data_IF_055271679781
#
_entry.id   IF_055271679781
#
_cell.length_a   1.000
_cell.length_b   1.000
_cell.length_c   1.000
_cell.angle_alpha   90.00
_cell.angle_beta   90.00
_cell.angle_gamma   90.00
#
_symmetry.space_group_name_H-M   'P 1'
#
loop_
_entity.id
_entity.type
_entity.pdbx_description
1 polymer ?
#
# COMPACT_ATOMS: atom_id res chain seq x y z
N UNK A 1 1.28 -8.55 10.33
CA UNK A 1 2.38 -7.95 11.27
C UNK A 1 3.29 -6.95 11.22
N UNK A 2 3.96 -6.45 10.11
CA UNK A 2 4.81 -5.05 9.82
C UNK A 2 4.20 -4.44 10.36
N UNK A 3 3.08 -4.16 10.61
CA UNK A 3 2.40 -2.79 11.51
C UNK A 3 2.09 -2.99 12.85
N UNK A 4 2.34 -3.87 13.60
CA UNK A 4 1.65 -4.13 14.68
C UNK A 4 2.55 -4.74 15.47
N UNK A 5 4.14 -4.94 15.09
CA UNK A 5 4.90 -6.12 16.09
C UNK A 5 6.30 -5.20 15.96
N UNK A 6 7.08 -5.02 16.80
CA UNK A 6 8.09 -4.69 16.73
C UNK A 6 9.26 -5.61 15.91
N UNK A 7 10.26 -5.54 14.89
CA UNK A 7 11.27 -6.48 14.63
C UNK A 7 11.82 -6.82 15.54
N UNK A 8 12.35 -7.98 15.33
CA UNK A 8 13.43 -8.75 16.21
C UNK A 8 13.92 -9.60 15.61
N UNK A 9 14.45 -10.97 16.54
CA UNK A 9 15.65 -11.76 15.78
C UNK A 9 14.52 -13.01 15.14
N UNK A 10 13.14 -12.46 15.15
CA UNK A 10 12.57 -13.85 14.41
C UNK A 10 11.43 -13.27 13.88
N UNK A 11 11.44 -11.98 13.86
CA UNK A 11 10.19 -11.26 12.90
C UNK A 11 11.29 -10.25 12.09
N UNK A 12 11.83 -10.74 11.06
CA UNK A 12 13.10 -9.77 10.63
C UNK A 12 12.58 -9.01 9.34
N UNK A 13 10.99 -8.97 9.04
CA UNK A 13 10.58 -8.05 8.49
C UNK A 13 10.19 -9.10 6.99
N UNK A 14 9.97 -8.35 5.73
CA UNK A 14 9.39 -9.16 4.27
C UNK A 14 10.71 -8.21 3.09
N UNK A 15 10.13 -9.01 2.05
CA UNK A 15 10.99 -8.90 1.12
C UNK A 15 10.41 -7.72 0.28
N UNK A 16 9.18 -7.86 -0.40
CA UNK A 16 8.50 -7.06 -0.71
C UNK A 16 6.88 -7.27 -1.16
N UNK A 17 6.64 -6.89 -2.27
CA UNK A 17 5.02 -7.50 -2.29
C UNK A 17 4.81 -8.56 -3.26
N UNK A 18 3.26 -9.64 -3.55
CA UNK A 18 2.94 -10.10 -4.14
C UNK A 18 3.99 -11.15 -5.26
N UNK A 19 4.11 -10.34 -6.03
CA UNK A 19 5.47 -10.46 -7.48
C UNK A 19 6.63 -11.02 -6.61
N UNK A 20 6.92 -10.03 -5.79
CA UNK A 20 8.54 -10.64 -4.58
C UNK A 20 8.58 -12.61 -4.23
N UNK A 21 7.47 -13.07 -4.26
CA UNK A 21 6.87 -14.69 -4.06
C UNK A 21 7.92 -15.19 -4.45
N UNK A 22 8.02 -15.74 -5.86
CA UNK A 22 8.85 -16.31 -6.55
C UNK A 22 10.28 -16.28 -6.41
N UNK A 23 10.65 -14.92 -5.96
CA UNK A 23 12.25 -14.46 -6.06
C UNK A 23 12.66 -15.15 -4.58
N UNK A 24 11.73 -14.69 -3.61
CA UNK A 24 11.79 -15.38 -2.33
C UNK A 24 11.78 -16.91 -2.04
N UNK A 25 10.88 -17.47 -2.61
CA UNK A 25 10.99 -19.00 -2.35
C UNK A 25 12.21 -19.49 -3.22
N UNK A 26 13.05 -18.33 -4.78
CA UNK A 26 14.17 -18.95 -4.96
C UNK A 26 15.00 -18.99 -4.70
N UNK A 27 14.98 -18.33 -3.43
CA UNK A 27 16.08 -17.49 -2.61
C UNK A 27 17.22 -19.11 -1.96
N UNK A 28 15.73 -20.04 -1.92
CA UNK A 28 16.13 -21.35 -1.12
C UNK A 28 16.27 -21.12 0.05
N UNK A 29 15.86 -19.78 0.88
CA UNK A 29 15.94 -19.68 2.18
C UNK A 29 14.12 -20.04 2.98
N UNK A 30 13.32 -19.85 2.37
CA UNK A 30 12.25 -20.56 3.14
C UNK A 30 12.38 -22.26 3.46
N UNK A 31 11.94 -22.04 4.19
CA UNK A 31 11.17 -23.76 5.04
C UNK A 31 9.91 -23.97 4.60
N UNK A 32 9.11 -23.11 4.89
CA UNK A 32 7.91 -23.54 5.01
C UNK A 32 6.49 -22.21 4.59
N UNK A 33 6.47 -22.40 3.31
CA UNK A 33 5.26 -21.00 3.44
C UNK A 33 3.72 -21.61 3.50
N UNK A 34 3.33 -20.62 4.36
CA UNK A 34 1.31 -20.96 4.99
C UNK A 34 0.94 -19.96 4.32
N UNK A 35 -0.49 -20.17 3.27
CA UNK A 35 -1.09 -19.32 3.05
C UNK A 35 -1.94 -19.19 3.29
N UNK A 36 -2.86 -18.54 3.30
CA UNK A 36 -4.42 -18.33 4.18
C UNK A 36 -5.05 -18.04 2.74
N UNK A 37 -4.84 -16.65 2.38
CA UNK A 37 -6.05 -16.20 1.15
C UNK A 37 -5.66 -15.43 0.43
N UNK A 38 -5.90 -15.08 -1.04
CA UNK A 38 -5.09 -14.47 -2.16
C UNK A 38 -3.58 -14.66 -2.15
N UNK A 39 -3.02 -13.53 -3.70
CA UNK A 39 -1.55 -13.98 -3.87
C UNK A 39 -1.23 -15.72 -3.55
N UNK A 40 -1.68 -16.42 -3.24
CA UNK A 40 -0.79 -17.69 -3.19
C UNK A 40 -1.20 -18.59 -4.73
N UNK A 41 -0.19 -18.22 -5.35
CA UNK A 41 0.02 -18.27 -6.97
C UNK A 41 -0.09 -20.06 -7.36
N UNK A 42 -0.65 -20.07 -8.24
CA UNK A 42 -1.15 -21.14 -8.89
C UNK A 42 0.56 -22.22 -9.44
N UNK A 43 1.54 -21.41 -9.18
CA UNK A 43 2.59 -21.57 -9.54
C UNK A 43 3.76 -22.35 -8.43
N UNK A 44 3.14 -22.02 -7.50
CA UNK A 44 4.20 -22.34 -5.99
C UNK A 44 4.34 -23.69 -5.87
N UNK A 45 3.48 -24.81 -6.09
CA UNK A 45 3.48 -25.90 -6.32
C UNK A 45 5.21 -25.93 -7.23
N UNK A 46 5.25 -25.88 -8.04
CA UNK A 46 6.47 -26.41 -8.73
C UNK A 46 7.90 -25.28 -8.15
N UNK A 47 7.76 -23.97 -7.45
CA UNK A 47 8.66 -23.87 -6.52
C UNK A 47 9.05 -24.83 -5.50
N UNK A 48 8.03 -25.30 -4.38
CA UNK A 48 7.91 -26.26 -3.31
C UNK A 48 8.97 -27.10 -3.97
N UNK A 49 8.70 -27.42 -4.81
CA UNK A 49 9.31 -28.90 -5.23
C UNK A 49 10.76 -28.90 -6.04
N UNK A 50 10.62 -27.98 -6.52
CA UNK A 50 12.43 -26.87 -7.22
C UNK A 50 13.16 -26.49 -6.06
N UNK A 51 12.84 -25.81 -4.85
CA UNK A 51 13.35 -25.23 -3.63
C UNK A 51 13.11 -25.82 -2.90
N UNK A 52 12.68 -27.08 -2.20
CA UNK A 52 12.41 -28.14 -1.27
C UNK A 52 11.51 -27.25 0.16
N UNK A 53 10.78 -26.42 -0.63
CA UNK A 53 9.53 -25.79 0.92
C UNK A 53 8.59 -26.50 1.00
N UNK A 54 7.83 -26.88 2.11
CA UNK A 54 7.05 -26.84 2.63
C UNK A 54 5.46 -25.98 2.49
N UNK A 55 4.59 -26.24 1.26
CA UNK A 55 3.67 -25.46 0.81
C UNK A 55 2.45 -25.85 1.71
N UNK A 56 1.71 -24.87 2.32
CA UNK A 56 0.59 -25.37 3.54
C UNK A 56 -0.38 -24.29 3.02
N UNK A 57 -1.13 -24.53 3.29
CA UNK A 57 -2.78 -24.11 2.79
C UNK A 57 -3.30 -23.87 4.14
N UNK A 58 -3.84 -22.99 4.80
CA UNK A 58 -4.11 -22.91 5.90
C UNK A 58 -5.55 -22.29 5.92
N UNK A 59 -6.07 -22.84 4.71
CA UNK A 59 -7.82 -22.20 4.45
C UNK A 59 -8.03 -23.06 3.33
N UNK A 60 -9.70 -23.05 3.87
CA UNK A 60 -10.06 -23.92 2.96
C UNK A 60 -10.42 -23.16 1.58
N UNK A 61 -10.41 -21.98 1.43
CA UNK A 61 -10.14 -21.32 0.25
C UNK A 61 -8.99 -21.29 -0.81
N UNK A 62 -7.89 -21.67 -0.38
CA UNK A 62 -7.32 -22.14 -1.07
C UNK A 62 -6.28 -23.66 -1.59
N UNK A 63 -6.52 -23.79 -2.25
CA UNK A 63 -6.15 -25.23 -2.71
C UNK A 63 -5.23 -25.03 -4.03
N UNK A 64 -4.51 -25.99 -3.82
CA UNK A 64 -3.28 -25.99 -4.85
C UNK A 64 -3.22 -27.92 -5.50
N UNK A 65 -3.16 -27.67 -7.48
CA UNK A 65 -3.02 -28.82 -7.83
C UNK A 65 -1.73 -29.89 -7.34
N UNK A 66 -1.89 -30.95 -6.75
CA UNK A 66 -0.49 -31.85 -5.91
C UNK A 66 -0.30 -31.62 -4.68
N UNK A 67 -0.77 -30.86 -3.86
CA UNK A 67 -0.49 -30.31 -2.77
C UNK A 67 -1.80 -30.85 -1.58
N UNK A 68 -2.00 -32.27 -1.27
CA UNK A 68 -2.85 -32.96 -0.19
C UNK A 68 -2.83 -32.07 1.18
N UNK A 69 -1.29 -32.01 1.69
CA UNK A 69 -0.55 -31.28 3.13
C UNK A 69 -1.74 -29.97 3.35
N UNK A 70 -2.36 -30.02 4.29
CA UNK A 70 -2.74 -28.56 4.77
C UNK A 70 -3.03 -28.91 6.20
N UNK A 71 -3.38 -27.13 6.75
CA UNK A 71 -3.72 -27.21 8.65
C UNK A 71 -4.73 -26.18 7.80
N UNK A 72 -5.84 -26.19 7.81
CA UNK A 72 -6.82 -25.28 7.90
C UNK A 72 -7.15 -24.75 9.33
N UNK A 73 -7.55 -23.46 9.28
CA UNK A 73 -7.20 -22.53 10.13
C UNK A 73 -8.52 -22.62 11.54
N UNK A 74 -8.04 -23.42 12.53
CA UNK A 74 -9.14 -23.39 13.26
C UNK A 74 -8.67 -22.30 15.09
N UNK A 75 -9.51 -21.22 15.14
CA UNK A 75 -9.17 -20.30 15.89
C UNK A 75 -8.80 -20.90 17.28
N UNK A 76 -10.05 -21.82 17.58
CA UNK A 76 -9.68 -22.40 19.27
C UNK A 76 -8.60 -23.49 18.97
N UNK A 77 -7.45 -24.02 17.99
CA UNK A 77 -6.40 -24.43 18.03
C UNK A 77 -5.36 -23.36 17.47
N UNK A 78 -5.70 -22.17 17.55
CA UNK A 78 -4.43 -21.32 16.59
C UNK A 78 -2.90 -21.58 16.79
N UNK A 79 -2.63 -21.58 18.42
CA UNK A 79 -1.34 -21.83 19.15
C UNK A 79 -0.72 -23.15 18.71
N UNK A 80 -1.96 -24.09 18.64
CA UNK A 80 -1.15 -25.81 18.36
C UNK A 80 -1.11 -25.99 17.08
N UNK A 81 -2.05 -25.17 15.97
CA UNK A 81 -1.42 -25.32 14.58
C UNK A 81 -0.38 -24.56 14.14
N UNK A 82 0.02 -23.01 14.73
CA UNK A 82 1.22 -22.48 14.99
C UNK A 82 2.26 -23.22 15.51
N UNK A 83 2.21 -23.97 16.05
CA UNK A 83 3.32 -25.13 16.79
C UNK A 83 3.57 -25.83 15.99
N UNK A 84 2.74 -26.35 14.90
CA UNK A 84 2.33 -27.55 14.28
C UNK A 84 3.62 -27.00 13.02
N UNK A 85 2.93 -25.83 12.11
CA UNK A 85 3.91 -25.30 11.12
C UNK A 85 5.17 -24.79 11.34
N UNK A 86 5.53 -24.31 12.61
CA UNK A 86 7.21 -23.88 13.01
C UNK A 86 7.81 -25.42 13.27
N UNK A 87 7.02 -26.40 13.95
CA UNK A 87 7.43 -27.73 13.36
C UNK A 87 7.98 -28.36 12.53
N UNK A 88 6.91 -28.18 11.20
CA UNK A 88 7.36 -28.80 9.91
C UNK A 88 8.29 -28.04 9.26
N UNK A 89 8.41 -26.61 9.21
CA UNK A 89 9.70 -25.86 9.15
C UNK A 89 11.04 -26.12 9.35
N UNK A 90 11.16 -26.49 10.81
CA UNK A 90 12.59 -26.94 11.68
C UNK A 90 13.28 -27.99 10.87
N UNK A 91 11.86 -29.13 10.89
CA UNK A 91 12.12 -30.37 10.50
C UNK A 91 12.73 -30.22 8.95
N UNK A 92 11.90 -29.32 8.29
CA UNK A 92 12.09 -29.23 6.42
C UNK A 92 13.59 -28.58 6.25
N UNK A 93 13.61 -27.43 7.32
CA UNK A 93 15.55 -27.25 7.45
C UNK A 93 16.59 -28.12 7.10
N UNK A 94 16.54 -29.30 7.67
CA UNK A 94 17.17 -29.79 7.48
C UNK A 94 16.98 -30.69 6.46
N UNK A 95 16.54 -30.69 5.28
CA UNK A 95 15.83 -31.70 4.49
C UNK A 95 16.81 -30.96 3.03
N UNK A 96 15.89 -29.70 3.36
CA UNK A 96 16.52 -28.61 1.95
C UNK A 96 18.07 -28.17 1.89
N UNK A 97 18.53 -27.75 3.46
CA UNK A 97 19.95 -27.63 3.56
C UNK A 97 20.59 -28.96 3.13
N UNK A 98 20.18 -30.04 3.02
CA UNK A 98 21.26 -31.01 2.11
C UNK A 98 21.44 -30.74 0.73
N UNK A 99 20.66 -30.04 0.13
CA UNK A 99 20.70 -30.01 -1.48
C UNK A 99 20.36 -28.65 -2.17
N UNK A 100 19.84 -27.62 -1.48
CA UNK A 100 19.10 -26.38 -1.97
C UNK A 100 20.08 -25.47 -1.24
N UNK A 101 21.31 -24.74 -1.74
CA UNK A 101 22.07 -24.00 -0.84
C UNK A 101 21.14 -22.35 -1.37
N UNK A 102 21.14 -22.12 0.07
CA UNK A 102 20.39 -20.37 0.03
C UNK A 102 21.57 -18.97 -0.91
N UNK A 103 20.71 -18.55 -1.31
CA UNK A 103 21.01 -17.13 -1.56
C UNK A 103 20.42 -16.27 0.10
N UNK A 104 22.26 -16.04 0.53
CA UNK A 104 22.02 -15.04 2.00
C UNK A 104 22.69 -13.42 1.57
N UNK A 105 22.40 -12.82 2.33
CA UNK A 105 23.51 -11.29 2.24
C UNK A 105 22.83 -10.20 1.16
N UNK A 106 21.35 -10.65 0.78
CA UNK A 106 20.84 -9.64 0.16
C UNK A 106 20.43 -8.44 1.12
N UNK A 107 20.08 -7.35 -0.30
CA UNK A 107 20.46 -5.91 0.47
C UNK A 107 19.33 -5.68 1.24
N UNK A 108 19.73 -4.88 2.82
CA UNK A 108 18.26 -4.86 3.62
C UNK A 108 18.71 -3.72 3.63
N UNK A 109 17.09 -2.91 3.64
CA UNK A 109 16.95 -1.49 4.06
C UNK A 109 15.93 -1.48 5.57
N UNK A 110 15.47 -0.34 6.14
CA UNK A 110 15.09 0.40 7.05
C UNK A 110 13.65 1.24 6.25
N UNK A 111 12.84 0.76 7.20
CA UNK A 111 11.60 1.52 6.88
C UNK A 111 10.80 1.62 8.14
N UNK A 112 10.03 3.09 8.28
CA UNK A 112 9.32 3.31 9.82
C UNK A 112 8.23 2.73 8.91
N UNK A 113 7.26 1.85 10.04
CA UNK A 113 5.72 1.51 9.57
C UNK A 113 5.35 1.94 10.84
N UNK A 114 3.44 1.14 11.02
CA UNK A 114 2.86 1.62 11.88
C UNK A 114 2.26 2.99 12.21
N UNK A 115 1.93 3.85 11.14
CA UNK A 115 1.23 4.59 10.95
C UNK A 115 -0.11 4.99 11.19
N UNK A 116 -0.91 4.61 11.80
CA UNK A 116 -2.53 4.47 12.21
C UNK A 116 -2.61 6.19 12.38
N UNK A 117 -4.07 6.29 12.22
CA UNK A 117 -4.70 7.46 12.48
C UNK A 117 -4.31 7.94 13.86
N UNK A 118 -4.14 6.62 14.96
CA UNK A 118 -4.44 6.72 16.42
C UNK A 118 -2.97 7.63 16.31
N UNK A 119 -1.79 6.52 16.14
CA UNK A 119 -0.36 7.02 15.98
C UNK A 119 -0.11 8.26 15.33
N UNK A 120 -0.76 8.58 14.27
CA UNK A 120 -0.37 9.97 13.27
C UNK A 120 -0.83 11.26 14.37
N UNK A 121 -1.96 10.73 15.10
CA UNK A 121 -2.80 11.44 15.99
C UNK A 121 -1.73 12.31 17.26
N UNK A 122 -1.20 11.21 18.36
CA UNK A 122 -0.46 11.37 18.82
C UNK A 122 1.18 12.08 18.31
N UNK A 123 1.79 11.30 17.44
CA UNK A 123 2.62 12.35 16.86
C UNK A 123 2.40 14.19 16.68
N UNK A 124 1.50 13.93 16.41
CA UNK A 124 0.82 15.51 16.60
C UNK A 124 0.13 16.18 17.76
N UNK A 125 0.67 15.40 18.78
CA UNK A 125 0.61 15.74 19.79
C UNK A 125 -0.95 15.62 20.43
N UNK A 126 -1.78 14.69 20.04
CA UNK A 126 -3.63 14.48 20.17
C UNK A 126 -4.41 14.99 19.31
N UNK A 127 -3.86 15.56 18.24
CA UNK A 127 -4.85 16.57 17.62
C UNK A 127 -3.99 16.43 16.27
N UNK A 128 -5.12 16.58 15.23
CA UNK A 128 -4.97 17.04 14.09
C UNK A 128 -4.46 18.54 13.43
N UNK A 129 -4.92 19.30 14.42
CA UNK A 129 -4.35 20.61 14.54
C UNK A 129 -3.08 21.16 13.43
N UNK A 130 -1.98 20.36 14.41
CA UNK A 130 -0.57 20.82 13.36
C UNK A 130 -0.38 20.63 11.95
N UNK A 131 -1.51 19.49 11.67
CA UNK A 131 -1.49 19.25 10.30
C UNK A 131 -3.02 20.10 9.99
N UNK A 132 -3.30 20.08 9.96
CA UNK A 132 -4.40 21.25 9.30
C UNK A 132 -3.84 22.20 9.10
N UNK A 133 -2.78 23.09 10.38
CA UNK A 133 -2.14 24.19 10.09
C UNK A 133 -1.47 24.14 8.54
N UNK A 134 -0.64 23.00 9.05
CA UNK A 134 0.22 22.77 8.02
C UNK A 134 -0.06 22.99 6.53
N UNK A 135 -1.34 22.14 6.19
CA UNK A 135 -2.25 22.24 5.31
C UNK A 135 -2.50 23.76 5.04
N UNK A 136 -3.40 24.64 5.71
CA UNK A 136 -3.92 25.78 5.95
C UNK A 136 -2.49 26.78 5.30
N UNK A 137 -1.73 26.96 5.95
CA UNK A 137 -0.46 27.57 5.48
C UNK A 137 0.59 27.45 4.13
N UNK A 138 0.55 26.27 3.84
CA UNK A 138 0.94 25.59 2.39
C UNK A 138 1.94 25.17 2.75
N UNK A 139 2.21 24.59 3.89
CA UNK A 139 3.37 23.82 3.46
C UNK A 139 3.26 22.23 3.85
N UNK A 140 2.13 22.02 3.33
CA UNK A 140 1.49 21.64 2.72
C UNK A 140 0.54 20.81 2.00
N UNK A 141 0.26 20.85 0.77
CA UNK A 141 -0.81 21.27 -0.27
C UNK A 141 -1.66 20.26 -0.42
N UNK A 142 -1.30 19.21 0.34
CA UNK A 142 -2.47 18.23 0.28
C UNK A 142 -2.13 16.88 0.68
N UNK A 143 -2.90 15.59 0.88
CA UNK A 143 -2.64 14.52 0.96
C UNK A 143 -2.95 13.83 -0.04
N UNK A 144 -2.30 12.51 -0.16
CA UNK A 144 -2.59 11.21 -1.80
C UNK A 144 -2.98 10.19 -0.59
N UNK A 145 -4.37 9.45 -0.54
CA UNK A 145 -4.39 7.86 -0.51
C UNK A 145 -3.76 7.68 -1.44
N UNK A 146 -2.63 6.76 -1.23
CA UNK A 146 -2.05 5.67 -1.94
C UNK A 146 -2.18 4.79 -1.97
N UNK A 147 -3.42 3.66 -2.94
CA UNK A 147 -3.73 2.52 -2.58
C UNK A 147 -3.58 1.88 -4.09
N UNK A 148 -2.55 1.10 -3.92
CA UNK A 148 -1.80 0.77 -5.10
C UNK A 148 -1.03 -0.99 -4.84
N UNK A 149 -1.64 -1.79 -5.89
CA UNK A 149 -1.22 -2.76 -6.08
C UNK A 149 0.13 -3.11 -6.40
N UNK A 150 0.46 -4.01 -7.24
CA UNK A 150 1.64 -4.23 -8.40
C UNK A 150 1.69 -4.72 -9.31
N UNK A 151 2.20 -4.46 -10.71
CA UNK A 151 1.76 -5.23 -12.15
C UNK A 151 3.45 -4.85 -12.46
N UNK A 152 3.15 -6.39 -13.52
CA UNK A 152 4.82 -6.46 -14.63
C UNK A 152 3.88 -5.67 -15.88
N UNK A 153 2.67 -5.77 -15.95
CA UNK A 153 2.07 -5.69 -17.95
C UNK A 153 2.80 -4.03 -18.32
N UNK A 154 2.45 -2.83 -17.48
CA UNK A 154 3.59 -1.68 -18.54
C UNK A 154 4.73 -1.05 -18.14
N UNK A 155 5.14 -1.02 -16.95
CA UNK A 155 6.64 -0.17 -16.87
C UNK A 155 7.36 -1.40 -15.31
N UNK A 156 6.78 -2.83 -15.84
CA UNK A 156 7.69 -3.54 -14.58
C UNK A 156 7.53 -3.20 -13.28
N UNK A 157 7.52 -3.97 -12.06
CA UNK A 157 7.32 -4.16 -10.65
C UNK A 157 7.76 -2.84 -10.15
N UNK A 158 6.89 -2.34 -9.14
CA UNK A 158 6.65 -0.67 -8.72
C UNK A 158 7.18 0.18 -9.31
N UNK A 159 7.57 0.62 -10.83
CA UNK A 159 8.76 1.37 -11.61
C UNK A 159 7.44 2.74 -11.35
N UNK A 160 6.45 2.59 -12.03
CA UNK A 160 5.41 3.88 -12.01
C UNK A 160 4.77 4.43 -10.47
N UNK A 161 4.64 2.95 -9.70
CA UNK A 161 4.00 3.46 -8.28
C UNK A 161 5.48 4.11 -7.83
N UNK A 162 6.35 4.03 -7.62
CA UNK A 162 8.15 4.64 -7.04
C UNK A 162 8.07 5.64 -7.68
N UNK A 163 7.71 6.21 -8.91
CA UNK A 163 8.08 7.35 -9.84
C UNK A 163 6.72 8.53 -9.43
N UNK A 164 5.40 8.05 -9.15
CA UNK A 164 4.40 8.52 -8.95
C UNK A 164 4.62 9.02 -7.47
N UNK A 165 5.37 8.36 -6.57
CA UNK A 165 4.92 8.59 -5.09
C UNK A 165 6.20 9.72 -4.71
N UNK A 166 7.20 9.92 -5.72
CA UNK A 166 8.70 11.04 -5.94
C UNK A 166 7.85 12.09 -6.29
N UNK A 167 7.38 11.65 -7.58
CA UNK A 167 6.48 13.08 -7.92
C UNK A 167 5.84 13.88 -6.72
N UNK A 168 4.81 12.78 -6.55
CA UNK A 168 3.82 13.49 -5.15
C UNK A 168 4.71 14.35 -3.79
N UNK A 169 5.59 13.97 -3.29
CA UNK A 169 6.44 14.17 -2.35
C UNK A 169 7.05 15.86 -2.76
N UNK A 170 7.72 15.46 -4.03
CA UNK A 170 8.43 16.49 -4.45
C UNK A 170 7.45 17.67 -4.16
N UNK A 171 6.18 17.76 -4.22
CA UNK A 171 5.00 19.41 -4.50
C UNK A 171 4.26 19.19 -3.33
N UNK A 172 5.52 18.71 -2.42
CA UNK A 172 4.90 19.12 -0.58
C UNK A 172 3.20 18.00 -0.34
N UNK A 173 3.21 16.72 -1.37
CA UNK A 173 1.84 16.06 -0.88
C UNK A 173 2.50 15.15 0.09
N UNK A 174 1.70 15.51 1.11
CA UNK A 174 1.60 13.79 2.21
C UNK A 174 1.41 12.64 1.48
N UNK A 175 2.73 11.37 1.56
CA UNK A 175 1.89 9.70 1.08
C UNK A 175 1.21 9.21 1.96
N UNK A 176 0.00 8.94 2.15
CA UNK A 176 -0.19 7.90 2.93
C UNK A 176 -0.38 6.40 2.29
N UNK A 177 0.42 5.28 2.07
CA UNK A 177 0.55 4.62 1.93
C UNK A 177 0.04 3.14 2.03
N UNK A 178 -0.90 2.26 1.09
CA UNK A 178 -1.30 1.03 1.80
C UNK A 178 -1.08 0.05 0.94
N UNK A 179 -1.36 -1.35 1.27
CA UNK A 179 -1.62 -2.28 -0.08
C UNK A 179 0.40 -2.61 -0.35
N UNK A 180 0.03 -4.02 -1.34
CA UNK A 180 1.22 -3.73 -2.10
C UNK A 180 1.85 -2.51 -2.51
N UNK A 181 1.10 -1.46 -2.89
CA UNK A 181 2.12 -0.40 -3.05
C UNK A 181 2.72 0.40 -1.84
N UNK A 182 2.78 0.27 -0.69
CA UNK A 182 3.35 0.41 0.54
C UNK A 182 4.21 -0.54 0.91
N UNK A 183 4.23 -1.44 0.40
CA UNK A 183 5.23 -2.44 0.35
C UNK A 183 6.24 -2.00 -1.03
N UNK A 184 5.86 -1.78 -1.89
CA UNK A 184 6.20 -1.26 -3.05
C UNK A 184 7.58 0.24 -2.41
N UNK A 185 6.81 1.25 -2.09
CA UNK A 185 7.36 2.22 -1.11
C UNK A 185 8.46 1.98 -0.14
N UNK A 186 8.32 0.88 0.74
CA UNK A 186 9.02 0.96 2.01
C UNK A 186 10.27 0.08 1.05
N UNK A 187 10.01 -0.91 0.34
CA UNK A 187 11.42 -1.80 -0.44
C UNK A 187 12.22 -0.52 -1.22
N UNK A 188 11.52 0.65 -1.90
CA UNK A 188 12.08 2.00 -2.75
C UNK A 188 12.91 2.67 -1.52
N UNK A 189 12.71 2.46 -0.45
CA UNK A 189 13.04 3.42 0.81
C UNK A 189 12.46 4.79 0.96
N UNK A 190 11.12 4.72 -0.09
CA UNK A 190 10.45 6.09 0.41
C UNK A 190 9.98 6.66 1.71
N UNK A 191 10.01 5.19 2.55
CA UNK A 191 9.05 5.21 4.02
C UNK A 191 10.51 5.30 4.71
N UNK A 192 11.75 5.47 4.51
CA UNK A 192 13.10 5.86 5.39
C UNK A 192 13.25 7.41 5.54
N UNK A 193 12.95 8.01 6.61
CA UNK A 193 13.52 9.40 7.26
C UNK A 193 14.50 9.69 6.01
N UNK A 194 15.51 9.30 5.58
CA UNK A 194 16.08 9.67 4.81
C UNK A 194 15.76 9.87 2.93
N UNK A 195 14.34 9.52 2.66
CA UNK A 195 13.86 10.38 1.94
C UNK A 195 13.20 11.62 1.74
N UNK A 196 13.34 12.02 3.08
CA UNK A 196 13.03 13.86 3.22
C UNK A 196 13.68 14.79 2.03
N UNK A 197 14.92 13.66 1.72
CA UNK A 197 15.86 14.55 0.74
C UNK A 197 15.05 15.05 -1.12
N UNK A 198 13.85 13.87 -0.87
CA UNK A 198 13.59 13.51 -2.43
C UNK A 198 11.68 14.52 -1.67
N UNK A 199 11.42 15.07 -1.67
CA UNK A 199 10.49 15.56 -0.65
C UNK A 199 10.22 17.56 -1.06
N UNK A 200 9.72 18.03 -1.35
CA UNK A 200 9.48 19.58 -1.43
C UNK A 200 9.94 20.35 -0.01
N UNK A 201 9.97 21.61 -0.02
CA UNK A 201 10.40 22.23 1.32
C UNK A 201 10.08 21.81 2.49
N UNK A 202 8.82 21.99 2.22
CA UNK A 202 7.30 22.29 2.99
C UNK A 202 7.36 20.97 3.56
N UNK A 203 7.00 19.70 2.93
CA UNK A 203 6.99 18.74 3.59
C UNK A 203 8.24 17.60 4.33
N UNK A 204 9.57 18.03 3.57
CA UNK A 204 10.65 18.12 4.53
C UNK A 204 11.18 18.69 5.53
N UNK A 205 10.63 20.10 5.72
CA UNK A 205 10.82 20.81 6.90
C UNK A 205 9.69 19.80 8.05
N UNK A 206 8.64 19.76 7.73
CA UNK A 206 7.44 18.27 8.55
C UNK A 206 8.34 17.23 8.93
N UNK A 207 8.79 16.24 8.07
CA UNK A 207 9.44 15.38 8.47
C UNK A 207 11.17 15.24 9.10
N UNK A 208 11.64 16.63 9.15
CA UNK A 208 12.73 16.79 10.13
C UNK A 208 12.27 16.92 11.10
N UNK A 209 11.04 18.07 11.56
CA UNK A 209 10.86 18.46 12.92
C UNK A 209 10.03 16.95 13.57
N UNK A 210 9.37 16.44 12.82
CA UNK A 210 8.77 15.21 13.46
C UNK A 210 9.61 13.95 13.10
N UNK A 211 10.52 13.61 12.74
CA UNK A 211 11.28 12.36 12.66
C UNK A 211 10.88 11.56 11.53
N UNK A 212 10.09 11.79 10.85
CA UNK A 212 8.94 10.87 10.09
C UNK A 212 9.01 10.87 8.38
N UNK A 213 9.56 9.81 7.97
CA UNK A 213 9.27 9.75 6.41
C UNK A 213 8.59 10.81 5.71
N UNK A 214 9.06 10.98 4.31
CA UNK A 214 7.73 11.73 3.35
C UNK A 214 6.47 10.90 2.91
N UNK A 215 6.52 9.53 3.02
CA UNK A 215 5.84 8.38 2.68
C UNK A 215 5.54 8.03 4.13
N UNK A 216 4.13 7.54 4.47
CA UNK A 216 3.49 7.45 5.66
C UNK A 216 3.08 5.92 5.32
N UNK A 217 3.57 5.03 5.97
CA UNK A 217 3.34 3.44 5.72
C UNK A 217 1.85 3.40 6.66
N UNK A 218 0.85 3.53 6.26
CA UNK A 218 -0.39 3.55 6.81
C UNK A 218 -1.00 2.10 6.60
N UNK A 219 -0.61 1.25 5.90
CA UNK A 219 -1.47 -0.21 6.11
C UNK A 219 -1.28 -1.34 4.97
N UNK A 220 -2.25 -2.42 5.03
CA UNK A 220 -3.15 -3.10 4.47
C UNK A 220 -3.91 -2.62 3.26
N UNK A 221 -4.40 -3.51 2.31
CA UNK A 221 -5.44 -2.65 1.24
C UNK A 221 -6.81 -2.58 2.22
N UNK A 222 -6.71 -3.73 3.42
CA UNK A 222 -8.09 -3.41 4.10
C UNK A 222 -8.03 -2.47 5.23
N UNK A 223 -6.95 -1.46 5.36
CA UNK A 223 -6.72 -0.19 6.22
C UNK A 223 -7.46 0.92 4.94
N UNK A 224 -7.63 1.15 4.04
CA UNK A 224 -8.61 1.65 2.95
C UNK A 224 -9.81 2.37 3.91
N UNK A 225 -10.52 1.27 4.67
CA UNK A 225 -11.76 1.77 5.13
C UNK A 225 -10.99 2.96 6.36
N UNK A 226 -9.78 2.52 6.94
CA UNK A 226 -9.47 3.52 8.02
C UNK A 226 -9.25 4.89 7.07
N UNK A 227 -8.86 5.14 6.16
CA UNK A 227 -8.68 6.34 5.42
C UNK A 227 -10.06 7.40 5.53
N UNK A 228 -11.22 6.44 4.78
CA UNK A 228 -12.27 7.19 4.99
C UNK A 228 -13.13 7.67 6.31
N UNK A 229 -12.19 7.08 7.65
CA UNK A 229 -12.33 7.75 8.92
C UNK A 229 -11.44 8.98 9.40
N UNK A 230 -9.99 8.70 9.00
CA UNK A 230 -9.14 10.04 9.06
C UNK A 230 -9.79 11.20 8.26
N UNK A 231 -10.65 11.04 6.81
CA UNK A 231 -10.83 12.32 6.19
C UNK A 231 -12.24 12.72 7.14
N UNK A 232 -12.93 12.01 7.21
CA UNK A 232 -14.15 12.05 8.53
C UNK A 232 -13.75 13.10 9.69
N UNK A 233 -12.40 12.55 10.45
CA UNK A 233 -11.90 13.41 11.64
C UNK A 233 -11.19 14.71 10.65
N UNK A 234 -10.57 14.83 9.77
CA UNK A 234 -10.04 15.97 9.20
C UNK A 234 -10.98 16.97 8.33
N UNK A 235 -12.81 16.39 8.09
CA UNK A 235 -13.36 16.95 7.61
C UNK A 235 -14.54 18.17 9.09
N UNK A 236 -14.50 16.98 9.80
CA UNK A 236 -14.70 17.69 11.32
C UNK A 236 -13.78 18.72 12.17
N UNK A 237 -12.28 18.74 11.82
CA UNK A 237 -11.83 19.25 12.79
C UNK A 237 -11.24 21.00 11.30
N UNK A 238 -11.42 21.34 10.17
CA UNK A 238 -11.86 21.80 9.11
C UNK A 238 -13.08 22.38 9.39
N UNK A 239 -14.02 22.28 10.35
CA UNK A 239 -15.29 23.41 10.56
C UNK A 239 -16.33 22.79 9.74
N UNK A 240 -16.75 21.62 9.61
CA UNK A 240 -17.34 20.56 8.94
C UNK A 240 -17.00 20.98 6.94
N UNK A 241 -15.83 20.95 6.65
CA UNK A 241 -16.09 20.79 4.95
C UNK A 241 -15.87 19.53 4.71
N UNK A 242 -17.00 19.26 3.74
CA UNK A 242 -17.21 18.60 2.96
C UNK A 242 -16.20 17.67 2.32
N UNK A 243 -15.77 16.18 2.40
CA UNK A 243 -15.30 15.57 1.69
C UNK A 243 -14.45 15.73 0.52
N UNK A 244 -15.38 15.92 -0.69
CA UNK A 244 -15.22 16.31 -1.70
C UNK A 244 -14.64 17.65 -2.25
N UNK A 245 -14.92 18.30 -0.97
CA UNK A 245 -13.90 19.75 -1.12
C UNK A 245 -12.48 20.22 -0.53
N UNK A 246 -12.00 18.95 0.63
CA UNK A 246 -10.97 18.47 1.18
C UNK A 246 -9.68 18.83 -0.18
N UNK A 247 -8.45 19.14 0.56
CA UNK A 247 -7.70 19.12 -0.48
C UNK A 247 -6.56 17.46 -0.26
N UNK A 248 -7.27 16.71 -0.42
CA UNK A 248 -7.07 14.82 -0.69
C UNK A 248 -7.66 14.34 -1.97
N UNK A 249 -6.56 13.56 -2.38
CA UNK A 249 -6.37 13.03 -3.69
C UNK A 249 -6.27 11.68 -3.40
N UNK A 250 -7.20 10.27 -4.74
CA UNK A 250 -6.39 8.58 -4.32
C UNK A 250 -5.99 8.70 -5.39
N UNK A 251 -4.44 7.62 -5.38
CA UNK A 251 -3.53 6.88 -6.58
C UNK A 251 -3.68 5.96 -6.03
N UNK A 252 -3.98 5.70 -7.85
CA UNK A 252 -3.50 3.85 -7.67
C UNK A 252 -3.30 3.34 -9.07
N UNK A 253 -1.54 3.91 -8.84
CA UNK A 253 -0.76 4.13 -9.88
C UNK A 253 -0.57 2.64 -10.63
N UNK A 254 -0.81 1.65 -10.16
CA UNK A 254 -0.53 0.16 -10.65
C UNK A 254 -1.76 -0.90 -9.77
N UNK A 255 -2.50 -1.61 -10.59
CA UNK A 255 -3.55 -2.74 -9.86
C UNK A 255 -3.61 -3.80 -10.46
N UNK A 256 -3.55 -4.74 -10.44
CA UNK A 256 -4.30 -5.82 -10.70
C UNK A 256 -5.30 -6.41 -10.54
N UNK A 257 -5.45 -7.00 -8.95
CA UNK A 257 -6.82 -7.29 -8.85
C UNK A 257 -7.82 -6.60 -8.28
N UNK A 258 -9.17 -7.25 -8.61
CA UNK A 258 -10.30 -7.07 -8.49
C UNK A 258 -10.62 -5.80 -7.39
N UNK A 259 -10.04 -6.35 -5.99
CA UNK A 259 -10.03 -5.11 -5.28
C UNK A 259 -9.42 -3.96 -5.22
N UNK A 260 -8.72 -3.43 -6.14
CA UNK A 260 -7.93 -2.20 -7.06
C UNK A 260 -8.98 -1.32 -6.93
N UNK A 261 -9.99 -2.11 -8.10
CA UNK A 261 -11.29 -1.71 -9.06
C UNK A 261 -12.48 -1.22 -7.86
N UNK A 262 -12.23 -1.96 -6.66
CA UNK A 262 -13.67 -1.49 -5.55
C UNK A 262 -12.98 -0.45 -4.85
N UNK A 263 -11.72 -0.56 -4.60
CA UNK A 263 -11.33 0.59 -3.56
C UNK A 263 -11.33 2.13 -4.88
N UNK A 264 -11.08 2.06 -6.06
CA UNK A 264 -11.18 3.51 -6.67
C UNK A 264 -12.88 3.74 -6.61
N UNK A 265 -13.95 2.85 -6.77
CA UNK A 265 -14.94 2.88 -6.54
C UNK A 265 -15.41 3.72 -5.36
N UNK A 266 -15.23 3.03 -4.55
CA UNK A 266 -15.27 3.72 -3.11
C UNK A 266 -14.67 4.76 -3.14
N UNK A 267 -13.45 5.19 -3.49
CA UNK A 267 -12.99 6.43 -3.65
C UNK A 267 -14.09 8.05 -3.62
N UNK A 268 -14.53 7.21 -5.52
CA UNK A 268 -15.09 7.69 -5.89
C UNK A 268 -16.21 8.53 -5.59
N UNK A 269 -17.17 7.40 -4.66
CA UNK A 269 -18.31 7.38 -4.23
C UNK A 269 -18.25 8.17 -3.00
N UNK A 270 -16.95 8.23 -2.32
CA UNK A 270 -16.97 9.31 -1.19
C UNK A 270 -16.52 10.75 -1.89
N UNK A 271 -16.59 11.15 -3.40
CA UNK A 271 -16.58 12.25 -3.98
C UNK A 271 -14.97 12.65 -3.78
N UNK A 272 -13.90 11.89 -4.01
CA UNK A 272 -12.70 12.10 -4.29
C UNK A 272 -12.12 11.62 -5.58
N UNK A 273 -11.02 13.25 -6.15
CA UNK A 273 -10.34 12.75 -7.03
C UNK A 273 -9.49 11.91 -7.02
N UNK A 274 -9.71 10.99 -8.09
CA UNK A 274 -8.97 9.41 -7.76
C UNK A 274 -8.62 9.11 -9.67
N UNK A 275 -6.68 9.30 -9.43
CA UNK A 275 -5.86 8.73 -10.37
C UNK A 275 -5.93 6.96 -10.51
N UNK A 276 -6.22 6.75 -11.32
CA UNK A 276 -5.76 5.17 -11.49
C UNK A 276 -5.26 5.01 -12.61
N UNK A 277 -4.08 4.08 -12.29
CA UNK A 277 -3.50 2.90 -13.90
C UNK A 277 -3.34 1.98 -13.33
N UNK A 278 -3.23 1.28 -14.25
CA UNK A 278 -3.18 1.20 -15.77
C UNK A 278 -4.87 1.20 -16.00
N UNK A 279 -5.07 1.67 -17.42
CA UNK A 279 -6.58 1.74 -17.49
C UNK A 279 -7.80 1.18 -17.78
N UNK A 280 -8.44 0.90 -17.02
CA UNK A 280 -9.36 0.11 -16.21
C UNK A 280 -10.12 -0.06 -17.70
N UNK A 281 -10.72 -1.57 -17.67
CA UNK A 281 -11.85 -1.86 -18.61
C UNK A 281 -13.00 -1.40 -18.62
N UNK A 282 -13.49 -0.22 -18.75
CA UNK A 282 -14.58 0.40 -19.06
C UNK A 282 -14.51 1.08 -20.19
N UNK A 283 -13.44 1.66 -20.42
CA UNK A 283 -13.39 2.45 -22.18
C UNK A 283 -14.02 1.82 -23.35
N UNK A 284 -14.53 0.24 -23.48
CA UNK A 284 -16.06 -0.05 -24.42
C UNK A 284 -17.40 0.43 -24.41
N UNK A 285 -17.52 1.28 -23.18
CA UNK A 285 -19.10 2.07 -22.46
C UNK A 285 -18.59 3.21 -22.36
N UNK A 286 -19.04 4.15 -23.57
CA UNK A 286 -18.89 5.23 -23.63
C UNK A 286 -19.67 6.16 -22.03
N UNK A 287 -21.17 5.36 -21.70
CA UNK A 287 -21.63 6.22 -21.41
C UNK A 287 -21.24 6.25 -19.47
N UNK A 288 -20.61 4.87 -19.31
CA UNK A 288 -19.84 4.69 -18.00
C UNK A 288 -18.17 5.28 -17.78
N UNK A 289 -17.71 6.10 -19.12
CA UNK A 289 -16.71 6.35 -19.20
C UNK A 289 -16.97 7.74 -19.29
N UNK A 290 -18.00 8.58 -19.40
CA UNK A 290 -18.44 9.89 -18.97
C UNK A 290 -18.69 10.08 -17.96
N UNK A 291 -19.77 8.97 -17.21
CA UNK A 291 -20.18 8.62 -15.90
C UNK A 291 -19.04 9.12 -14.65
N UNK A 292 -17.95 8.31 -15.19
CA UNK A 292 -16.95 7.93 -14.59
C UNK A 292 -15.85 9.25 -14.75
N UNK A 293 -16.03 9.89 -15.58
CA UNK A 293 -14.95 10.73 -15.81
C UNK A 293 -15.27 12.28 -16.23
N UNK A 294 -16.82 12.52 -15.84
CA UNK A 294 -17.11 13.80 -16.31
C UNK A 294 -18.09 13.54 -15.11
N UNK A 295 -18.97 13.48 -15.07
CA UNK A 295 -20.64 13.50 -14.83
C UNK A 295 -20.70 13.26 -12.99
N UNK A 296 -20.00 12.29 -12.81
CA UNK A 296 -19.66 11.81 -11.56
C UNK A 296 -19.47 13.26 -10.17
N UNK A 297 -18.58 14.02 -10.88
CA UNK A 297 -18.74 15.21 -10.04
C UNK A 297 -20.01 16.36 -9.73
N UNK A 298 -21.26 16.16 -10.60
CA UNK A 298 -22.75 16.28 -10.32
C UNK A 298 -23.46 15.70 -8.92
N UNK A 299 -23.03 14.11 -9.02
CA UNK A 299 -23.52 13.26 -8.22
C UNK A 299 -22.59 13.18 -6.74
N UNK A 300 -21.65 12.49 -6.85
CA UNK A 300 -20.64 12.99 -5.57
C UNK A 300 -19.80 13.58 -5.22
N UNK A 301 -19.10 14.32 -6.78
CA UNK A 301 -18.34 14.96 -6.55
C UNK A 301 -16.98 14.34 -7.12
N UNK A 302 -16.92 12.98 -6.83
CA UNK A 302 -15.65 11.54 -7.64
C UNK A 302 -15.58 12.16 -8.96
N UNK A 303 -14.02 12.11 -9.40
CA UNK A 303 -13.52 11.91 -10.54
C UNK A 303 -12.50 11.13 -10.64
N UNK A 304 -13.11 10.70 -11.86
CA UNK A 304 -11.86 9.27 -12.48
C UNK A 304 -10.65 9.91 -13.35
N UNK A 305 -9.64 10.32 -12.76
CA UNK A 305 -8.16 10.11 -13.68
C UNK A 305 -7.71 9.07 -14.25
N UNK A 306 -7.55 8.93 -16.04
CA UNK A 306 -7.15 8.13 -16.16
C UNK A 306 -5.51 8.83 -16.93
N UNK A 307 -4.39 8.22 -16.36
CA UNK A 307 -3.40 8.96 -17.43
C UNK A 307 -2.14 8.00 -17.41
N UNK A 308 -1.74 7.35 -18.35
CA UNK A 308 -0.21 6.39 -17.94
C UNK A 308 1.13 7.09 -17.75
N UNK A 309 1.14 8.40 -17.94
CA UNK A 309 2.21 9.53 -17.41
C UNK A 309 2.63 9.46 -16.49
N UNK A 310 3.54 9.30 -15.41
CA UNK A 310 2.74 9.56 -13.77
C UNK A 310 2.95 10.78 -13.79
N UNK A 311 3.89 11.73 -14.55
CA UNK A 311 4.20 13.12 -14.13
C UNK A 311 2.91 14.28 -14.40
N UNK A 312 1.97 13.70 -15.44
CA UNK A 312 1.12 14.59 -16.09
C UNK A 312 0.14 14.41 -14.71
N UNK A 313 -0.17 13.07 -14.53
CA UNK A 313 -0.97 12.23 -13.73
C UNK A 313 -0.91 13.22 -12.42
N UNK A 314 -0.11 12.96 -11.76
CA UNK A 314 0.60 13.99 -10.61
C UNK A 314 0.46 15.44 -10.97
N UNK A 315 0.68 16.29 -12.23
CA UNK A 315 0.58 17.47 -12.55
C UNK A 315 -1.38 17.70 -12.17
N UNK A 316 -1.81 17.12 -12.66
CA UNK A 316 -3.27 17.07 -12.70
C UNK A 316 -3.97 16.86 -11.03
N UNK A 317 -3.18 15.81 -10.46
CA UNK A 317 -3.61 15.42 -8.83
C UNK A 317 -3.47 16.78 -8.20
N UNK A 318 -2.20 17.35 -8.32
CA UNK A 318 -2.03 18.61 -7.81
C UNK A 318 -2.65 20.08 -8.09
N UNK A 319 -2.99 19.89 -9.61
CA UNK A 319 -4.03 20.84 -9.67
C UNK A 319 -5.23 21.21 -9.18
N UNK A 320 -5.56 19.83 -9.12
CA UNK A 320 -7.25 19.43 -8.16
C UNK A 320 -7.35 19.84 -6.70
N UNK A 321 -5.65 19.55 -6.10
CA UNK A 321 -5.94 19.81 -4.70
C UNK A 321 -5.52 21.07 -5.12
N UNK A 322 -5.05 22.07 -5.56
CA UNK A 322 -4.45 23.73 -5.24
C UNK A 322 -6.14 24.09 -5.83
N UNK A 323 -7.27 23.84 -6.66
CA UNK A 323 -8.19 24.13 -6.85
C UNK A 323 -8.82 23.82 -5.53
N UNK A 324 -9.28 22.66 -4.92
CA UNK A 324 -9.80 22.60 -3.61
C UNK A 324 -9.16 23.87 -2.34
N UNK A 325 -7.60 24.17 -2.12
CA UNK A 325 -7.14 24.85 -1.59
C UNK A 325 -7.80 26.05 -1.60
N UNK A 326 -8.06 26.68 -2.75
CA UNK A 326 -8.19 27.79 -3.08
C UNK A 326 -10.16 28.08 -2.89
N UNK A 327 -10.36 27.25 -3.27
CA UNK A 327 -12.29 27.18 -2.89
C UNK A 327 -12.22 27.44 -1.43
N UNK A 328 -11.68 26.84 -0.70
CA UNK A 328 -11.49 27.19 0.70
C UNK A 328 -10.63 28.33 1.62
N UNK A 329 -10.41 28.91 0.02
CA UNK A 329 -9.97 30.26 1.16
C UNK A 329 -8.26 29.75 1.76
N UNK A 330 -7.38 28.56 0.95
CA UNK A 330 -6.36 28.58 1.57
C UNK A 330 -4.96 28.19 0.69
#
# INVERSE_FOLDING_TARGET
MIQRWEMDDIFYGFTGNWIMQEAVLASGCVDLFACDMNCSLPLDPAYAKKYKFKLIPVSDLVAFEGIDERLDYIPEKAEEQAAQLLQMAIDNFKERRQSVEPVTDLPVKEAIVGFSTESILEALGGTLDPLLDAIKNGTIRGVAGFVSCTSLRDNGQDVHSVKVAKELIKRDILVLSMGCGNAALQVAGLCSPDAKELAGPGLKSICEALGVPPVLSYGTCTDTGRIADLLFAVSNALGGVPIPDLPVIVAAPEYMEQKATVDAIFALALGLYTYVNPVPTVTGAPNLVQLLTQDLTEVTGGLLNVDTDAVQAVEALAAHIEAKRKKLGI
#
